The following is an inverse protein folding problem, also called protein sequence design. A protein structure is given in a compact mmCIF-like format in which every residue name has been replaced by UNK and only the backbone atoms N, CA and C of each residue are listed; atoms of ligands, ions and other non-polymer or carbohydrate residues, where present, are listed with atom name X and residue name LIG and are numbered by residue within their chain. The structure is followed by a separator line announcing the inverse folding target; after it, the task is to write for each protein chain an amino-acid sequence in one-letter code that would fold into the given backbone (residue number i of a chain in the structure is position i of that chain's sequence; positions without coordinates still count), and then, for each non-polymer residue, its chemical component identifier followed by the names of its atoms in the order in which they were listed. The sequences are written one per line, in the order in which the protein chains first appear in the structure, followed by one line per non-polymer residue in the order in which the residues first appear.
data_IF_570207307674
#
_entry.id   IF_570207307674
#
_cell.length_a   1.000
_cell.length_b   1.000
_cell.length_c   1.000
_cell.angle_alpha   90.00
_cell.angle_beta   90.00
_cell.angle_gamma   90.00
#
_symmetry.space_group_name_H-M   'P 1'
#
loop_
_entity.id
_entity.type
_entity.pdbx_description
1 polymer ?
#
# COMPACT_ATOMS: atom_id res chain seq x y z
N UNK A 1 20.53 1.99 24.53
CA UNK A 1 19.80 2.98 23.28
C UNK A 1 18.25 3.11 23.73
N UNK A 2 18.40 4.53 23.44
CA UNK A 2 16.72 4.92 23.73
C UNK A 2 15.53 4.46 22.33
N UNK A 3 14.10 4.10 22.75
CA UNK A 3 13.02 4.02 21.79
C UNK A 3 13.07 4.76 20.73
N UNK A 4 13.29 6.33 21.35
CA UNK A 4 12.92 7.30 20.58
C UNK A 4 14.05 7.13 19.24
N UNK A 5 15.55 7.01 19.55
CA UNK A 5 16.23 7.21 18.53
C UNK A 5 16.04 5.78 17.38
N UNK A 6 15.69 4.89 17.99
CA UNK A 6 14.81 3.50 16.99
C UNK A 6 14.07 3.82 16.18
N UNK A 7 13.02 4.87 16.96
CA UNK A 7 12.06 5.19 15.89
C UNK A 7 12.91 6.34 14.97
N UNK A 8 13.59 7.32 14.91
CA UNK A 8 13.77 8.44 13.99
C UNK A 8 14.60 7.67 12.96
N UNK A 9 15.71 6.81 13.28
CA UNK A 9 16.34 6.38 12.24
C UNK A 9 15.52 5.25 11.43
N UNK A 10 14.21 4.54 11.80
CA UNK A 10 13.42 4.03 11.27
C UNK A 10 12.70 4.93 10.04
N UNK A 11 12.17 5.99 10.53
CA UNK A 11 11.55 6.94 9.58
C UNK A 11 12.64 7.71 8.54
N UNK A 12 13.74 7.90 9.40
CA UNK A 12 15.01 8.84 8.14
C UNK A 12 15.29 8.00 6.78
N UNK A 13 15.55 6.24 7.41
CA UNK A 13 15.37 5.28 6.48
C UNK A 13 14.58 5.28 5.44
N UNK A 14 13.07 5.74 5.69
CA UNK A 14 12.07 5.47 5.22
C UNK A 14 11.92 6.52 3.63
N UNK A 15 12.19 7.51 4.67
CA UNK A 15 12.20 8.75 3.71
C UNK A 15 13.23 8.62 2.15
N UNK A 16 14.47 8.03 3.08
CA UNK A 16 15.27 7.87 1.91
C UNK A 16 14.97 7.21 0.74
N UNK A 17 14.39 5.91 1.40
CA UNK A 17 13.60 4.84 0.57
C UNK A 17 13.00 5.37 -0.53
N UNK A 18 11.99 6.48 0.39
CA UNK A 18 10.63 7.21 -0.92
C UNK A 18 11.27 7.86 -1.97
N UNK A 19 12.30 8.77 -1.43
CA UNK A 19 13.13 9.56 -2.24
C UNK A 19 13.76 8.80 -3.44
N UNK A 20 14.41 7.51 -2.88
CA UNK A 20 15.27 6.94 -4.15
C UNK A 20 14.14 6.14 -5.10
N UNK A 21 12.97 5.26 -4.56
CA UNK A 21 11.87 5.18 -5.23
C UNK A 21 11.39 6.26 -6.51
N UNK A 22 10.87 7.09 -5.95
CA UNK A 22 10.72 8.72 -6.88
C UNK A 22 11.19 8.96 -7.79
N UNK A 23 13.31 9.00 -7.21
CA UNK A 23 13.89 9.10 -8.65
C UNK A 23 14.06 7.73 -9.64
N UNK A 24 13.57 7.01 -8.88
CA UNK A 24 13.67 5.76 -9.98
C UNK A 24 12.38 5.70 -10.44
N UNK A 25 11.15 6.05 -10.06
CA UNK A 25 10.24 6.28 -11.19
C UNK A 25 9.83 7.23 -12.01
N UNK A 26 10.55 8.28 -11.92
CA UNK A 26 11.02 9.18 -13.14
C UNK A 26 11.88 9.16 -13.86
N UNK A 27 12.62 8.17 -13.44
CA UNK A 27 13.64 7.76 -14.81
C UNK A 27 13.21 6.89 -15.68
N UNK A 28 11.54 6.62 -15.60
CA UNK A 28 11.18 5.48 -16.74
C UNK A 28 11.13 3.74 -15.98
N UNK A 29 11.41 3.79 -14.86
CA UNK A 29 11.59 2.40 -14.31
C UNK A 29 10.36 1.64 -14.35
N UNK A 30 10.18 1.08 -14.69
CA UNK A 30 8.99 -0.21 -15.00
C UNK A 30 8.72 -0.39 -13.66
N UNK A 31 7.35 -0.72 -13.24
CA UNK A 31 7.55 -1.24 -11.73
C UNK A 31 8.14 -2.79 -11.19
N UNK A 32 8.25 -3.22 -12.40
CA UNK A 32 8.36 -5.15 -12.80
C UNK A 32 10.11 -4.90 -12.19
N UNK A 33 10.65 -3.39 -12.33
CA UNK A 33 12.39 -3.46 -12.45
C UNK A 33 12.81 -3.33 -11.25
N UNK A 34 11.42 -3.18 -9.79
CA UNK A 34 11.91 -2.81 -8.68
C UNK A 34 12.58 -4.15 -8.05
N UNK A 35 13.08 -4.77 -7.38
CA UNK A 35 13.98 -5.99 -6.18
C UNK A 35 12.90 -6.19 -6.04
N UNK A 36 11.74 -5.58 -5.30
CA UNK A 36 11.32 -6.27 -4.59
C UNK A 36 9.40 -6.42 -4.76
N UNK A 37 9.24 -6.14 -6.26
CA UNK A 37 8.21 -6.46 -7.27
C UNK A 37 8.68 -7.83 -7.80
N UNK A 38 9.73 -8.17 -8.65
CA UNK A 38 10.51 -9.02 -8.99
C UNK A 38 10.73 -10.51 -7.77
N UNK A 39 10.77 -10.18 -6.73
CA UNK A 39 10.85 -10.96 -5.38
C UNK A 39 9.52 -11.58 -5.17
N UNK A 40 8.72 -11.23 -4.92
CA UNK A 40 7.30 -11.35 -5.27
C UNK A 40 6.36 -11.28 -6.33
N UNK A 41 6.72 -11.84 -7.48
CA UNK A 41 5.33 -11.88 -8.25
C UNK A 41 4.37 -12.54 -8.89
N UNK A 42 3.96 -13.16 -7.57
CA UNK A 42 2.75 -13.99 -7.13
C UNK A 42 1.75 -12.31 -6.32
N UNK A 43 2.26 -11.79 -5.79
CA UNK A 43 1.32 -10.28 -4.95
C UNK A 43 1.35 -9.52 -5.63
N UNK A 44 2.24 -8.81 -6.61
CA UNK A 44 2.35 -8.06 -7.87
C UNK A 44 2.00 -8.20 -9.36
N UNK A 45 0.69 -9.31 -9.49
CA UNK A 45 0.23 -9.67 -10.60
C UNK A 45 0.07 -8.54 -11.96
N UNK A 46 0.48 -8.65 -13.09
CA UNK A 46 0.55 -6.87 -13.89
C UNK A 46 -1.17 -7.27 -14.09
N UNK A 47 -2.26 -8.10 -13.97
CA UNK A 47 -3.44 -8.03 -13.62
C UNK A 47 -3.90 -7.88 -12.43
N UNK A 48 -4.38 -6.82 -12.19
CA UNK A 48 -4.90 -6.67 -10.65
C UNK A 48 -6.44 -7.54 -10.64
N UNK A 49 -6.40 -8.40 -9.74
CA UNK A 49 -8.27 -9.21 -9.59
C UNK A 49 -8.55 -7.81 -9.36
N UNK A 50 -9.89 -7.24 -10.02
CA UNK A 50 -10.83 -5.98 -9.30
C UNK A 50 -11.63 -6.78 -8.13
N UNK A 51 -11.70 -8.08 -8.09
CA UNK A 51 -12.39 -8.48 -6.53
C UNK A 51 -11.13 -9.07 -5.41
N UNK A 52 -11.35 -8.65 -4.27
CA UNK A 52 -10.32 -9.47 -3.25
C UNK A 52 -11.13 -10.71 -3.33
N UNK A 53 -10.30 -11.69 -3.52
CA UNK A 53 -10.22 -12.95 -3.55
C UNK A 53 -11.08 -12.87 -1.88
N UNK A 54 -12.25 -14.33 -1.92
CA UNK A 54 -13.07 -14.23 -0.75
C UNK A 54 -11.94 -14.21 0.36
N UNK A 55 -12.29 -13.15 1.71
CA UNK A 55 -11.56 -12.84 2.74
C UNK A 55 -12.08 -13.87 3.58
N UNK A 56 -12.16 -14.96 4.33
CA UNK A 56 -12.78 -15.61 5.28
C UNK A 56 -12.75 -14.36 6.95
N UNK A 57 -12.43 -13.50 6.51
CA UNK A 57 -12.54 -12.29 7.68
C UNK A 57 -13.83 -11.39 7.34
N UNK A 58 -14.77 -11.78 8.07
CA UNK A 58 -15.87 -11.02 8.26
C UNK A 58 -15.36 -9.18 9.01
N UNK A 59 -15.33 -8.49 7.61
CA UNK A 59 -15.01 -6.79 8.57
C UNK A 59 -16.10 -6.28 8.61
N UNK A 60 -16.17 -5.49 9.79
CA UNK A 60 -17.47 -4.35 10.47
C UNK A 60 -17.28 -2.91 9.66
N UNK A 61 -18.08 -2.28 9.35
CA UNK A 61 -18.08 -0.63 9.41
C UNK A 61 -18.34 0.32 10.48
N UNK A 62 -17.97 0.96 10.72
CA UNK A 62 -18.04 1.55 12.00
C UNK A 62 -18.78 2.79 11.65
N UNK A 63 -20.27 3.30 11.77
CA UNK A 63 -20.88 4.41 11.19
C UNK A 63 -20.71 5.25 12.37
N UNK A 64 -20.53 6.12 12.26
CA UNK A 64 -21.03 7.71 12.89
C UNK A 64 -22.57 7.72 13.36
N UNK A 65 -23.12 8.20 14.31
CA UNK A 65 -24.30 8.26 14.49
C UNK A 65 -25.06 9.41 13.87
N UNK A 66 -26.06 8.65 13.27
CA UNK A 66 -26.54 9.42 12.43
C UNK A 66 -27.04 9.30 10.97
N UNK A 67 -25.89 8.06 10.78
CA UNK A 67 -25.34 7.97 9.18
C UNK A 67 -26.55 7.56 8.31
N UNK A 68 -27.19 7.92 7.35
CA UNK A 68 -28.16 7.24 6.84
C UNK A 68 -27.96 6.44 5.75
N UNK A 69 -28.70 5.23 4.61
CA UNK A 69 -27.91 5.02 3.49
C UNK A 69 -28.39 6.03 2.02
N UNK A 70 -27.77 5.56 1.06
CA UNK A 70 -27.89 6.33 0.51
C UNK A 70 -27.96 5.49 -1.25
N UNK A 71 -28.75 6.21 -2.14
CA UNK A 71 -29.27 5.46 -3.04
C UNK A 71 -29.11 6.14 -3.89
N UNK A 72 -28.52 5.75 -5.12
CA UNK A 72 -28.42 6.25 -6.64
C UNK A 72 -28.69 5.32 -7.53
N UNK A 73 -30.22 5.76 -8.73
CA UNK A 73 -30.36 5.62 -9.78
C UNK A 73 -29.28 5.25 -11.33
N UNK A 74 -28.76 4.03 -11.81
CA UNK A 74 -28.47 3.88 -13.06
C UNK A 74 -28.69 4.96 -13.85
#
# INVERSE_FOLDING_TARGET
MSTKEVKESLKEHAEVFAMFASLKLEGGIKMEELSVVCEFPDVFPEDVSDVPLEREVEFTIDLVPGTSPISMAP
#
